data_IF_714962812476
#
_entry.id   IF_714962812476
#
_cell.length_a   1.000
_cell.length_b   1.000
_cell.length_c   1.000
_cell.angle_alpha   90.00
_cell.angle_beta   90.00
_cell.angle_gamma   90.00
#
_symmetry.space_group_name_H-M   'P 1'
#
loop_
_entity.id
_entity.type
_entity.pdbx_description
1 polymer ?
#
# COMPACT_ATOMS: atom_id res chain seq x y z
N UNK A 1 -18.53 16.94 4.69
CA UNK A 1 -18.72 18.13 3.34
C UNK A 1 -19.44 17.67 2.38
N UNK A 2 -20.22 18.03 1.73
CA UNK A 2 -21.05 17.53 0.71
C UNK A 2 -20.54 18.16 -0.51
N UNK A 3 -20.32 17.41 -1.86
CA UNK A 3 -19.54 18.11 -3.11
C UNK A 3 -20.98 18.31 -3.75
N UNK A 4 -20.58 19.63 -3.93
CA UNK A 4 -22.35 20.59 -4.83
C UNK A 4 -21.53 21.26 -5.79
N UNK A 5 -22.60 21.14 -6.84
CA UNK A 5 -21.60 22.19 -8.31
C UNK A 5 -23.51 22.41 -8.93
N UNK A 6 -23.01 23.92 -9.10
CA UNK A 6 -24.38 24.47 -9.90
C UNK A 6 -24.67 23.83 -10.89
N UNK A 7 -26.03 23.24 -11.59
CA UNK A 7 -26.60 22.62 -12.46
C UNK A 7 -26.00 22.54 -13.74
N UNK A 8 -25.74 24.49 -13.79
CA UNK A 8 -25.67 25.36 -14.94
C UNK A 8 -23.85 25.41 -15.19
N UNK A 9 -23.17 24.49 -14.15
CA UNK A 9 -21.79 24.84 -14.21
C UNK A 9 -20.83 23.82 -14.83
N UNK A 10 -22.32 22.45 -14.81
CA UNK A 10 -21.56 20.97 -14.33
C UNK A 10 -20.29 20.82 -15.51
N UNK A 11 -18.97 20.56 -15.60
CA UNK A 11 -18.46 20.52 -16.50
C UNK A 11 -18.14 18.48 -16.58
N UNK A 12 -17.75 17.98 -17.40
CA UNK A 12 -18.11 16.63 -17.56
C UNK A 12 -16.45 15.96 -16.34
N UNK A 13 -15.62 17.34 -16.01
CA UNK A 13 -15.02 16.59 -15.35
C UNK A 13 -15.15 16.83 -13.75
N UNK A 14 -16.06 17.68 -13.39
CA UNK A 14 -16.58 17.72 -12.50
C UNK A 14 -17.58 15.95 -11.80
N UNK A 15 -18.28 16.03 -13.10
CA UNK A 15 -19.08 14.70 -13.35
C UNK A 15 -18.38 13.40 -13.39
N UNK A 16 -17.09 13.17 -13.76
CA UNK A 16 -16.63 12.52 -13.46
C UNK A 16 -15.72 12.22 -11.76
N UNK A 17 -16.02 13.36 -11.47
CA UNK A 17 -15.24 13.02 -9.98
C UNK A 17 -16.54 12.50 -9.42
N UNK A 18 -17.47 13.68 -9.43
CA UNK A 18 -18.98 12.84 -8.64
C UNK A 18 -19.20 11.27 -8.76
N UNK A 19 -18.74 10.73 -9.87
CA UNK A 19 -18.67 8.96 -10.60
C UNK A 19 -17.98 8.57 -9.62
N UNK A 20 -16.60 8.82 -9.33
CA UNK A 20 -15.49 8.75 -8.64
C UNK A 20 -15.97 8.84 -6.74
N UNK A 21 -16.59 9.34 -6.48
CA UNK A 21 -16.80 9.65 -5.32
C UNK A 21 -17.83 9.11 -4.89
N UNK A 22 -19.21 8.38 -5.72
CA UNK A 22 -19.33 7.41 -5.28
C UNK A 22 -19.60 6.07 -5.23
N UNK A 23 -18.68 5.70 -6.21
CA UNK A 23 -18.19 4.49 -6.12
C UNK A 23 -17.44 4.22 -5.28
N UNK A 24 -16.45 4.80 -4.67
CA UNK A 24 -15.35 4.60 -3.91
C UNK A 24 -15.97 4.82 -2.55
N UNK A 25 -17.25 5.70 -2.15
CA UNK A 25 -17.40 6.19 -0.86
C UNK A 25 -18.59 5.40 -0.46
N UNK A 26 -19.21 5.34 0.55
CA UNK A 26 -20.55 5.12 1.44
C UNK A 26 -21.06 6.43 2.27
N UNK A 27 -21.80 6.10 2.71
CA UNK A 27 -22.54 6.92 3.88
C UNK A 27 -21.88 6.69 4.88
N UNK A 28 -21.35 7.56 6.25
CA UNK A 28 -21.17 7.31 7.70
C UNK A 28 -21.75 6.68 8.10
N UNK A 29 -23.22 7.35 7.93
CA UNK A 29 -24.34 7.34 8.90
C UNK A 29 -25.30 5.77 8.90
N UNK A 30 -25.46 5.93 8.05
CA UNK A 30 -26.04 4.03 7.53
C UNK A 30 -25.44 3.22 6.47
N UNK A 31 -23.84 3.69 5.98
CA UNK A 31 -23.70 2.31 5.21
C UNK A 31 -24.38 2.26 3.95
N UNK A 32 -24.89 3.12 3.33
CA UNK A 32 -26.02 3.19 1.87
C UNK A 32 -24.60 3.94 1.26
N UNK A 33 -24.82 3.33 0.07
CA UNK A 33 -24.43 4.06 -1.32
C UNK A 33 -25.08 5.09 -1.39
N UNK A 34 -23.73 6.14 -1.99
CA UNK A 34 -24.24 7.46 -2.29
C UNK A 34 -25.02 7.68 -3.67
N UNK A 35 -25.46 8.69 -3.54
CA UNK A 35 -26.19 8.44 -4.90
C UNK A 35 -25.75 10.32 -5.29
N UNK A 36 -25.75 10.73 -7.08
CA UNK A 36 -25.93 11.79 -7.33
C UNK A 36 -27.23 12.03 -7.65
N UNK A 37 -27.80 13.41 -7.01
CA UNK A 37 -28.98 13.53 -7.15
C UNK A 37 -28.99 15.11 -7.46
N UNK A 38 -30.29 15.75 -7.67
CA UNK A 38 -30.43 17.14 -7.74
C UNK A 38 -31.10 17.85 -6.74
N UNK A 39 -30.18 18.75 -6.36
CA UNK A 39 -31.25 19.95 -5.10
C UNK A 39 -32.10 21.11 -5.88
N UNK A 40 -33.53 20.79 -5.90
CA UNK A 40 -34.18 21.50 -6.28
C UNK A 40 -34.70 23.24 -6.01
N UNK A 41 -34.35 23.24 -4.62
CA UNK A 41 -34.21 24.74 -4.12
C UNK A 41 -32.98 25.41 -4.40
N UNK A 42 -31.61 24.31 -4.41
CA UNK A 42 -30.40 25.58 -4.72
C UNK A 42 -30.23 25.42 -6.06
N UNK A 43 -30.52 24.60 -7.45
CA UNK A 43 -30.54 24.21 -8.40
C UNK A 43 -29.38 23.77 -8.35
N UNK A 44 -28.72 23.09 -7.61
CA UNK A 44 -27.20 22.06 -7.48
C UNK A 44 -27.07 20.96 -7.65
N UNK A 45 -26.19 20.18 -8.22
CA UNK A 45 -26.17 18.58 -7.86
C UNK A 45 -25.29 18.09 -7.15
N UNK A 46 -25.87 17.44 -6.15
CA UNK A 46 -25.24 17.09 -5.53
C UNK A 46 -24.73 15.40 -4.79
N UNK A 47 -23.61 15.02 -4.35
CA UNK A 47 -23.57 13.57 -3.92
C UNK A 47 -23.53 13.42 -2.78
N UNK A 48 -24.36 12.51 -2.25
CA UNK A 48 -24.95 12.25 -0.86
C UNK A 48 -25.96 11.02 -0.96
N UNK A 49 -26.22 10.89 0.34
CA UNK A 49 -27.01 9.80 0.92
C UNK A 49 -28.49 10.15 0.52
N UNK A 50 -29.67 9.19 0.25
CA UNK A 50 -30.78 9.57 -0.50
C UNK A 50 -31.52 10.61 0.96
N UNK A 51 -31.05 10.02 1.93
CA UNK A 51 -31.21 10.73 3.18
C UNK A 51 -30.87 12.13 3.49
N UNK A 52 -31.67 13.04 3.71
CA UNK A 52 -31.17 14.42 3.61
C UNK A 52 -30.51 15.06 4.79
N UNK A 53 -30.53 14.06 6.07
CA UNK A 53 -29.90 13.94 7.34
C UNK A 53 -28.73 14.01 7.69
N UNK A 54 -27.80 12.88 6.20
CA UNK A 54 -26.88 11.98 6.61
C UNK A 54 -25.78 13.07 5.73
N UNK A 55 -24.54 13.70 6.59
CA UNK A 55 -23.30 14.04 5.69
C UNK A 55 -22.03 13.51 5.75
N UNK A 56 -22.03 14.23 4.47
CA UNK A 56 -20.11 12.92 4.14
C UNK A 56 -20.27 11.93 3.77
N UNK A 57 -19.27 11.53 3.69
CA UNK A 57 -18.86 10.08 3.00
C UNK A 57 -17.42 9.90 3.74
N UNK A 58 -17.50 8.15 3.85
CA UNK A 58 -16.44 7.85 4.10
C UNK A 58 -15.87 6.55 2.77
N UNK A 59 -14.66 6.17 2.86
CA UNK A 59 -14.10 5.41 2.08
C UNK A 59 -14.66 4.16 2.39
N UNK A 60 -15.15 3.39 0.94
CA UNK A 60 -15.52 2.10 1.27
C UNK A 60 -14.34 1.19 1.71
N UNK A 61 -14.57 -0.09 2.52
CA UNK A 61 -13.55 -0.79 2.81
C UNK A 61 -13.52 -1.98 2.00
N UNK A 62 -11.55 -2.03 1.44
CA UNK A 62 -11.43 -3.24 0.52
C UNK A 62 -11.37 -4.47 0.98
N UNK A 63 -12.40 -5.47 0.30
CA UNK A 63 -12.38 -6.70 0.59
C UNK A 63 -11.18 -7.43 1.23
N UNK A 64 -9.99 -6.95 0.99
CA UNK A 64 -8.48 -7.07 1.77
C UNK A 64 -8.52 -6.71 3.03
N UNK A 65 -8.80 -5.87 2.99
CA UNK A 65 -9.29 -4.84 4.81
C UNK A 65 -9.91 -5.78 5.54
N UNK A 66 -11.21 -5.81 4.90
CA UNK A 66 -12.19 -6.87 5.93
C UNK A 66 -12.16 -8.13 5.80
N UNK A 67 -11.22 -8.76 4.76
CA UNK A 67 -10.81 -10.14 5.37
C UNK A 67 -9.87 -10.39 6.24
N UNK A 68 -8.66 -9.08 6.42
CA UNK A 68 -7.94 -9.19 7.59
C UNK A 68 -8.57 -8.64 8.99
N UNK A 69 -9.72 -8.06 9.25
CA UNK A 69 -10.68 -7.79 10.28
C UNK A 69 -10.92 -9.00 10.54
N UNK A 70 -11.29 -10.21 9.96
CA UNK A 70 -12.00 -11.27 9.97
C UNK A 70 -13.51 -11.52 9.56
N UNK A 71 -13.43 -10.39 8.94
CA UNK A 71 -15.11 -10.44 7.81
C UNK A 71 -15.11 -11.46 6.89
N UNK A 72 -16.14 -11.98 6.47
CA UNK A 72 -16.53 -13.32 6.21
C UNK A 72 -16.88 -12.35 4.34
N UNK A 73 -15.53 -12.55 3.78
CA UNK A 73 -15.49 -12.24 2.03
C UNK A 73 -15.62 -13.48 1.23
N UNK A 74 -16.43 -13.45 0.42
CA UNK A 74 -16.29 -14.62 -0.82
C UNK A 74 -15.79 -15.30 -0.75
N UNK A 75 -15.95 -16.79 -0.85
CA UNK A 75 -14.83 -17.78 -0.73
C UNK A 75 -13.83 -17.42 -2.00
N UNK A 76 -14.22 -17.22 -3.11
CA UNK A 76 -13.67 -16.57 -4.54
C UNK A 76 -13.01 -16.06 -4.32
N UNK A 77 -13.05 -14.73 -3.79
CA UNK A 77 -12.13 -13.83 -3.55
C UNK A 77 -11.07 -13.61 -2.26
N UNK A 78 -11.67 -14.50 -1.35
CA UNK A 78 -10.92 -14.52 -0.19
C UNK A 78 -9.61 -16.00 -0.69
N UNK A 79 -10.12 -16.85 -1.77
CA UNK A 79 -8.68 -17.92 -1.91
C UNK A 79 -8.07 -16.52 -3.23
N UNK A 80 -8.15 -16.02 -3.66
CA UNK A 80 -7.57 -14.51 -4.39
C UNK A 80 -6.70 -13.81 -3.78
N UNK A 81 -6.91 -13.41 -2.53
CA UNK A 81 -6.18 -12.67 -1.31
C UNK A 81 -5.28 -13.88 -0.89
N UNK A 82 -5.65 -14.73 -0.47
CA UNK A 82 -4.74 -15.90 0.37
C UNK A 82 -3.58 -16.88 -0.59
N UNK A 83 -3.81 -16.35 -2.02
CA UNK A 83 -2.90 -16.89 -2.95
C UNK A 83 -2.06 -15.71 -3.39
N UNK A 84 -2.35 -14.63 -2.95
CA UNK A 84 -1.15 -13.20 -2.78
C UNK A 84 -0.71 -13.07 -1.19
N UNK A 85 -1.15 -13.83 -0.57
CA UNK A 85 -0.93 -13.84 0.84
C UNK A 85 0.42 -15.24 1.00
N UNK A 86 0.28 -16.21 0.18
CA UNK A 86 1.18 -17.34 1.11
C UNK A 86 2.35 -17.83 -0.81
N UNK A 87 3.57 -17.61 -0.36
CA UNK A 87 4.08 -18.71 -1.28
C UNK A 87 5.10 -19.60 -0.27
N UNK A 88 4.55 -21.16 -0.47
CA UNK A 88 5.12 -21.87 0.81
C UNK A 88 6.26 -22.95 -0.39
N UNK A 89 6.38 -22.81 -1.56
CA UNK A 89 7.29 -23.85 -2.40
C UNK A 89 8.42 -22.80 -2.78
N UNK A 90 8.19 -21.54 -2.69
CA UNK A 90 8.98 -20.49 -3.63
C UNK A 90 10.28 -19.85 -2.50
N UNK A 91 10.08 -20.24 -1.45
CA UNK A 91 11.01 -19.31 -0.07
C UNK A 91 11.93 -20.27 0.01
N UNK A 92 12.17 -21.28 -0.44
CA UNK A 92 13.59 -21.91 -0.90
C UNK A 92 14.24 -21.42 -1.94
N UNK A 93 13.55 -21.48 -3.07
CA UNK A 93 14.09 -20.75 -3.94
C UNK A 93 14.58 -19.49 -4.25
N UNK A 94 13.43 -18.57 -3.40
CA UNK A 94 14.01 -17.42 -3.30
C UNK A 94 15.35 -17.09 -2.30
N UNK A 95 15.64 -18.05 -1.43
CA UNK A 95 16.74 -17.71 -0.45
C UNK A 95 17.74 -18.17 -1.60
N UNK A 96 17.84 -18.73 -2.18
CA UNK A 96 18.90 -19.04 -3.03
C UNK A 96 19.08 -18.43 -3.78
N UNK A 97 18.26 -17.62 -4.28
CA UNK A 97 18.22 -16.33 -5.23
C UNK A 97 18.99 -15.00 -4.29
N UNK A 98 18.41 -15.35 -3.08
CA UNK A 98 19.14 -13.92 -2.28
C UNK A 98 20.23 -14.08 -2.29
N UNK A 99 20.84 -15.58 -1.67
CA UNK A 99 22.04 -16.11 -1.65
C UNK A 99 23.01 -15.85 -2.77
N UNK A 100 22.41 -16.11 -3.57
CA UNK A 100 23.44 -15.88 -5.26
C UNK A 100 23.49 -14.05 -5.10
N UNK A 101 23.04 -13.30 -4.48
CA UNK A 101 22.87 -11.80 -4.89
C UNK A 101 23.71 -11.09 -4.20
N UNK A 102 23.27 -11.64 -2.61
CA UNK A 102 23.45 -11.11 -1.51
C UNK A 102 24.52 -12.28 -0.61
N UNK A 103 25.59 -12.09 -0.91
CA UNK A 103 25.91 -13.92 0.00
C UNK A 103 26.45 -12.89 1.20
N UNK A 104 26.86 -11.93 1.21
CA UNK A 104 27.89 -11.27 2.64
C UNK A 104 26.40 -10.75 3.37
N UNK A 105 25.11 -10.50 3.10
CA UNK A 105 23.72 -9.77 4.08
C UNK A 105 23.86 -10.69 4.51
N UNK A 106 23.44 -12.45 3.84
CA UNK A 106 22.46 -13.07 4.54
C UNK A 106 23.11 -14.22 5.36
N UNK A 107 23.45 -14.03 6.38
CA UNK A 107 24.51 -14.58 7.64
C UNK A 107 24.32 -15.83 7.82
N UNK A 108 22.77 -16.14 7.83
CA UNK A 108 21.77 -17.53 8.36
C UNK A 108 20.21 -18.03 7.83
N UNK A 109 20.23 -19.13 7.57
CA UNK A 109 18.86 -19.19 6.89
C UNK A 109 17.33 -18.54 7.22
N UNK A 110 17.19 -18.61 8.86
CA UNK A 110 16.19 -17.41 9.48
C UNK A 110 16.20 -16.48 9.28
N UNK A 111 17.41 -15.38 9.48
CA UNK A 111 17.52 -14.32 8.60
C UNK A 111 16.97 -13.92 7.27
N UNK A 112 17.64 -14.75 6.73
CA UNK A 112 16.83 -15.09 5.15
C UNK A 112 15.85 -14.83 4.69
N UNK A 113 14.85 -15.62 6.04
CA UNK A 113 13.82 -16.68 5.64
C UNK A 113 12.56 -15.39 5.79
N UNK A 114 13.04 -14.63 7.28
CA UNK A 114 12.82 -13.43 7.52
C UNK A 114 12.15 -12.29 6.85
N UNK A 115 13.75 -12.01 6.40
CA UNK A 115 13.69 -10.65 5.38
C UNK A 115 12.97 -11.26 3.79
N UNK A 116 12.29 -12.24 3.46
CA UNK A 116 11.59 -12.34 2.79
C UNK A 116 10.30 -12.14 2.55
N UNK A 117 9.85 -13.19 4.15
CA UNK A 117 8.63 -12.58 4.52
C UNK A 117 8.10 -11.60 4.82
N UNK A 118 8.83 -10.75 5.58
CA UNK A 118 9.12 -9.09 5.66
C UNK A 118 8.51 -8.19 4.34
N UNK A 119 9.83 -9.04 3.00
CA UNK A 119 9.41 -8.57 1.93
C UNK A 119 7.60 -8.82 1.07
N UNK A 120 7.68 -10.18 1.50
CA UNK A 120 6.51 -10.61 0.85
C UNK A 120 5.18 -10.00 1.94
N UNK A 121 5.48 -9.47 3.31
CA UNK A 121 4.04 -8.69 3.84
C UNK A 121 4.02 -7.38 3.48
N UNK A 122 5.42 -6.46 2.70
CA UNK A 122 5.06 -5.24 2.46
C UNK A 122 4.74 -5.62 0.56
N UNK A 123 4.33 -6.38 0.33
CA UNK A 123 4.15 -7.18 -1.41
C UNK A 123 5.49 -5.98 -1.93
N UNK A 124 6.47 -6.32 -1.72
CA UNK A 124 8.05 -6.17 -2.35
C UNK A 124 8.80 -7.23 -2.84
N UNK A 125 8.97 -6.91 -4.09
CA UNK A 125 10.20 -8.32 -4.09
C UNK A 125 11.68 -7.87 -4.37
N UNK A 126 11.97 -9.12 -3.43
CA UNK A 126 13.82 -8.19 -3.33
C UNK A 126 14.69 -8.98 -4.59
N UNK A 127 13.98 -9.80 -5.23
CA UNK A 127 14.43 -10.51 -6.36
C UNK A 127 14.53 -9.67 -8.09
N UNK A 128 13.87 -8.52 -8.12
CA UNK A 128 13.20 -7.62 -9.31
C UNK A 128 14.56 -7.17 -9.26
N UNK A 129 14.80 -6.37 -10.10
CA UNK A 129 16.32 -5.90 -10.98
C UNK A 129 15.68 -4.24 -11.63
N UNK A 130 16.31 -3.43 -10.34
CA UNK A 130 16.65 -3.18 -9.13
C UNK A 130 15.93 -3.88 -8.06
N UNK A 131 16.48 -4.45 -7.24
CA UNK A 131 15.62 -4.99 -6.01
C UNK A 131 14.77 -3.58 -5.26
N UNK A 132 13.81 -4.05 -4.87
CA UNK A 132 12.78 -3.33 -4.43
C UNK A 132 13.37 -2.99 -2.75
N UNK A 133 13.93 -4.22 -2.03
CA UNK A 133 14.41 -3.85 -0.70
C UNK A 133 15.65 -5.29 -1.10
N UNK A 134 16.69 -3.98 0.12
CA UNK A 134 17.82 -5.13 0.02
C UNK A 134 18.04 -5.20 1.26
N UNK A 135 18.50 -6.57 1.88
CA UNK A 135 18.93 -6.75 3.08
C UNK A 135 20.79 -5.84 3.43
N UNK A 136 20.63 -4.84 4.52
CA UNK A 136 21.92 -4.28 4.46
C UNK A 136 22.47 -4.76 6.09
N UNK A 137 23.49 -5.29 5.89
CA UNK A 137 24.45 -5.59 7.21
C UNK A 137 25.13 -4.37 7.58
N UNK A 138 24.97 -3.93 8.99
CA UNK A 138 24.93 -2.89 9.94
C UNK A 138 26.29 -3.38 11.15
N UNK A 139 27.62 -3.45 10.32
CA UNK A 139 28.51 -3.50 11.94
C UNK A 139 28.52 -2.56 12.94
N UNK A 140 27.95 -3.17 13.82
CA UNK A 140 28.15 -1.76 15.41
C UNK A 140 29.09 -2.84 16.54
N UNK A 141 30.43 -2.05 16.98
CA UNK A 141 31.32 -2.46 17.69
C UNK A 141 31.39 -1.46 18.65
N UNK A 142 31.28 -2.17 20.07
CA UNK A 142 31.10 -1.60 21.32
C UNK A 142 32.97 -1.84 21.60
N UNK A 143 33.08 -0.66 22.13
CA UNK A 143 34.71 -0.33 22.74
C UNK A 143 35.15 -0.50 24.02
N UNK A 144 35.74 -0.86 24.72
CA UNK A 144 35.99 -0.07 26.05
C UNK A 144 36.82 0.93 26.42
N UNK A 145 37.06 1.33 27.61
CA UNK A 145 37.51 3.01 27.63
C UNK A 145 38.94 3.06 27.36
N UNK A 146 40.14 1.79 26.85
CA UNK A 146 41.10 1.64 26.73
C UNK A 146 40.85 1.66 24.70
N UNK A 147 39.81 1.42 24.20
CA UNK A 147 39.67 1.38 22.72
C UNK A 147 39.92 -0.16 21.88
N UNK A 148 39.97 -1.16 23.10
CA UNK A 148 39.53 -2.33 22.62
C UNK A 148 38.12 -2.81 22.00
N UNK A 149 38.13 -3.88 20.69
CA UNK A 149 36.96 -4.18 20.94
C UNK A 149 36.22 -4.56 21.57
N UNK A 150 35.35 -4.85 22.73
CA UNK A 150 34.65 -5.59 23.54
C UNK A 150 33.55 -6.99 22.97
N UNK A 151 32.67 -6.36 21.88
CA UNK A 151 31.42 -7.14 21.17
C UNK A 151 31.38 -6.41 20.32
N UNK A 152 31.52 -7.04 19.02
CA UNK A 152 30.90 -7.23 17.40
C UNK A 152 29.14 -7.27 17.27
N UNK A 153 28.79 -6.93 17.29
CA UNK A 153 27.33 -7.07 16.58
C UNK A 153 27.22 -6.71 15.26
N UNK A 154 26.69 -7.75 14.66
CA UNK A 154 25.89 -7.19 12.89
C UNK A 154 24.61 -7.25 13.06
N UNK A 155 23.97 -6.28 12.74
CA UNK A 155 22.42 -6.51 12.45
C UNK A 155 22.22 -6.10 10.88
N UNK A 156 21.08 -6.92 10.62
CA UNK A 156 20.84 -6.87 9.62
C UNK A 156 19.40 -5.90 9.42
N UNK A 157 19.10 -5.14 8.35
CA UNK A 157 18.50 -3.97 8.69
C UNK A 157 18.06 -4.35 6.72
N UNK A 158 16.66 -4.03 6.57
CA UNK A 158 16.04 -3.99 5.48
C UNK A 158 16.12 -2.60 4.94
N UNK A 159 16.40 -2.05 3.71
CA UNK A 159 16.71 -0.79 2.86
C UNK A 159 15.60 -0.66 1.89
N UNK A 160 14.69 0.11 1.67
CA UNK A 160 13.83 -0.07 0.43
C UNK A 160 14.50 0.68 -0.18
N UNK A 161 14.54 0.37 -1.82
CA UNK A 161 15.28 1.23 -2.63
C UNK A 161 14.35 2.15 -3.06
N UNK A 162 14.95 3.18 -3.98
CA UNK A 162 13.97 4.09 -4.54
C UNK A 162 12.80 3.53 -5.89
N UNK A 163 13.30 2.64 -6.11
CA UNK A 163 12.17 2.03 -7.03
C UNK A 163 11.39 0.88 -5.66
N UNK A 164 12.11 0.25 -4.88
CA UNK A 164 11.05 -0.08 -3.72
C UNK A 164 9.95 1.01 -3.26
N UNK A 165 10.58 2.13 -3.09
CA UNK A 165 9.61 3.10 -3.02
C UNK A 165 8.28 3.39 -3.77
N UNK A 166 8.58 3.75 -4.92
CA UNK A 166 7.71 3.79 -5.82
C UNK A 166 7.06 2.65 -6.31
N UNK A 167 7.42 1.64 -6.34
CA UNK A 167 6.11 0.27 -6.30
C UNK A 167 5.40 0.20 -5.17
N UNK A 168 5.98 0.48 -4.18
CA UNK A 168 4.97 0.60 -2.97
C UNK A 168 3.84 1.47 -3.05
N UNK A 169 4.50 2.87 -3.38
CA UNK A 169 3.17 3.96 -3.78
C UNK A 169 2.19 3.39 -5.02
N UNK A 170 2.45 2.46 -5.96
CA UNK A 170 2.15 2.53 -6.96
C UNK A 170 1.34 0.98 -6.44
N UNK A 171 1.43 0.20 -5.57
CA UNK A 171 0.53 -0.67 -5.47
C UNK A 171 -0.49 -0.36 -3.77
N UNK A 172 -0.16 0.53 -3.02
CA UNK A 172 -0.53 1.04 -2.66
C UNK A 172 -1.82 1.88 -2.78
N UNK A 173 -1.57 3.24 -3.68
CA UNK A 173 -2.86 3.82 -4.49
C UNK A 173 -2.49 3.80 -5.45
N UNK A 174 -3.02 2.47 -6.22
CA UNK A 174 -3.06 2.17 -7.43
C UNK A 174 -3.97 3.19 -8.26
N UNK A 175 -4.85 4.24 -7.78
CA UNK A 175 -5.81 5.00 -8.30
C UNK A 175 -5.21 6.56 -8.28
N UNK A 176 -4.56 6.84 -7.30
CA UNK A 176 -3.51 8.19 -7.17
C UNK A 176 -1.98 7.84 -7.51
N UNK A 177 -1.52 6.79 -8.02
CA UNK A 177 -0.37 7.17 -8.36
C UNK A 177 -0.46 7.61 -10.03
N UNK A 178 0.67 9.24 -9.32
CA UNK A 178 1.05 9.66 -11.24
C UNK A 178 2.15 9.21 -11.71
N UNK A 179 2.48 8.36 -11.26
CA UNK A 179 3.92 7.92 -11.56
C UNK A 179 5.42 8.27 -10.73
N UNK A 180 6.57 8.47 -10.87
CA UNK A 180 7.63 8.50 -9.84
C UNK A 180 7.45 10.50 -10.02
N UNK A 181 7.97 10.76 -9.28
CA UNK A 181 8.27 12.35 -8.74
C UNK A 181 9.47 12.91 -9.99
N UNK A 182 8.87 14.06 -10.74
CA UNK A 182 9.56 14.40 -11.58
C UNK A 182 11.03 14.59 -10.93
N UNK A 183 12.12 13.88 -10.94
CA UNK A 183 13.20 14.75 -10.48
C UNK A 183 13.82 15.42 -11.25
N UNK A 184 13.67 16.61 -11.26
CA UNK A 184 13.92 18.07 -11.63
C UNK A 184 15.44 17.42 -11.31
N UNK A 185 16.53 17.55 -12.03
CA UNK A 185 17.89 17.75 -12.15
C UNK A 185 17.91 19.31 -12.36
N UNK A 186 18.86 19.83 -10.82
CA UNK A 186 18.95 21.23 -10.71
C UNK A 186 20.33 20.66 -11.34
N UNK A 187 19.77 21.46 -12.87
CA UNK A 187 21.14 22.03 -13.68
C UNK A 187 20.94 23.55 -14.01
#
# INVERSE_FOLDING_TARGET
>A
MVYEVKRDEVTQAQWEEMKKIVRENVCPDCGAELQIHTNPEKGTIEVGCLNREHHGFIERTTYTQEFRRGETVHPAIQRAIERKMVPKDELGRAMNLLALRYPTAIVDPPTAALFIMDCTRLDIDPLISPAEAVPVPFKSKRRDKEGKVIEEKTTITMVITEDGWLSMAARGCKEDWVGPPRTMRLE
#
